data_IF_311540677931
#
_entry.id   IF_311540677931
#
_cell.length_a   1.000
_cell.length_b   1.000
_cell.length_c   1.000
_cell.angle_alpha   90.00
_cell.angle_beta   90.00
_cell.angle_gamma   90.00
#
_symmetry.space_group_name_H-M   'P 1'
#
loop_
_entity.id
_entity.type
_entity.pdbx_description
1 polymer ?
#
# COMPACT_ATOMS: atom_id res chain seq x y z
N UNK A 1 7.92 10.13 -12.54
CA UNK A 1 6.57 9.15 -12.15
C UNK A 1 6.19 9.51 -11.15
N UNK A 2 5.01 9.68 -10.16
CA UNK A 2 4.41 8.69 -9.49
C UNK A 2 3.73 7.64 -9.19
N UNK A 3 3.98 6.73 -8.83
CA UNK A 3 3.54 5.29 -9.29
C UNK A 3 2.72 4.87 -7.57
N UNK A 4 1.24 5.41 -8.31
CA UNK A 4 0.10 5.16 -6.80
C UNK A 4 -0.09 3.22 -6.81
N UNK A 5 0.04 2.98 -5.75
CA UNK A 5 -0.46 1.83 -5.88
C UNK A 5 -1.56 1.09 -5.32
N UNK A 6 -2.65 0.43 -5.73
CA UNK A 6 -3.28 -0.34 -5.28
C UNK A 6 -3.84 -1.01 -4.43
N UNK A 7 -3.80 -0.93 -2.99
CA UNK A 7 -3.71 -1.63 -1.82
C UNK A 7 -4.90 -2.57 -1.54
N UNK A 8 -5.40 -3.67 -2.05
CA UNK A 8 -6.93 -4.41 -1.63
C UNK A 8 -6.62 -5.30 -0.50
N UNK A 9 -7.84 -5.73 -0.04
CA UNK A 9 -7.84 -6.37 0.98
C UNK A 9 -7.84 -7.86 0.51
N UNK A 10 -6.98 -8.47 0.91
CA UNK A 10 -6.56 -10.49 0.46
C UNK A 10 -7.42 -11.18 0.86
N UNK A 11 -8.66 -10.77 1.84
CA UNK A 11 -9.82 -11.77 2.41
C UNK A 11 -11.14 -10.88 1.37
N UNK A 12 -10.84 -10.17 0.92
CA UNK A 12 -12.39 -9.53 0.53
C UNK A 12 -11.94 -8.43 -0.86
N UNK A 13 -11.26 -8.37 -1.35
CA UNK A 13 -10.39 -7.57 -2.43
C UNK A 13 -10.98 -6.10 -2.34
N UNK A 14 -11.87 -6.34 -1.54
CA UNK A 14 -11.93 -4.45 -0.95
C UNK A 14 -10.56 -3.74 -1.62
N UNK A 15 -10.88 -2.41 -2.38
CA UNK A 15 -9.58 -1.53 -2.25
C UNK A 15 -9.64 -0.43 -0.84
N UNK A 16 -8.79 -0.77 -0.53
CA UNK A 16 -8.39 0.07 1.07
C UNK A 16 -7.95 1.25 1.06
N UNK A 17 -6.82 1.39 -0.08
CA UNK A 17 -6.12 2.55 0.21
C UNK A 17 -5.52 2.52 -1.21
N UNK A 18 -5.49 3.83 -1.47
CA UNK A 18 -4.29 4.31 -2.98
C UNK A 18 -2.74 4.78 -2.49
N UNK A 19 -2.13 4.21 -2.48
CA UNK A 19 -0.58 5.13 -2.18
C UNK A 19 0.84 4.95 -2.52
N UNK A 20 1.54 5.59 -2.47
CA UNK A 20 2.64 5.66 -3.30
C UNK A 20 4.00 5.19 -2.28
N UNK A 21 3.63 5.58 -0.88
CA UNK A 21 4.22 5.11 0.21
C UNK A 21 3.18 4.40 1.61
N UNK A 22 3.00 3.13 1.87
CA UNK A 22 2.45 3.06 3.25
C UNK A 22 3.36 2.10 3.71
N UNK A 23 3.53 2.31 5.18
CA UNK A 23 4.24 1.27 6.80
C UNK A 23 3.19 2.11 7.37
N UNK A 24 2.73 0.76 7.68
CA UNK A 24 1.68 0.58 9.10
C UNK A 24 0.29 -0.44 8.60
N UNK A 25 -0.76 0.09 9.46
CA UNK A 25 -1.76 -0.81 9.36
C UNK A 25 -3.29 -0.55 8.98
N UNK A 26 -4.00 -1.41 8.12
CA UNK A 26 -5.14 -0.99 7.77
C UNK A 26 -6.38 -2.15 8.31
N UNK A 27 -6.83 -1.36 9.38
CA UNK A 27 -8.30 -2.23 9.01
C UNK A 27 -9.27 -2.26 8.09
N UNK A 28 -10.05 -3.56 7.50
CA UNK A 28 -10.39 -3.74 7.05
C UNK A 28 -11.75 -3.76 7.39
N UNK A 29 -12.82 -2.40 6.94
CA UNK A 29 -14.19 -2.69 7.09
C UNK A 29 -15.14 -4.16 6.58
N UNK A 30 -14.77 -4.29 5.94
CA UNK A 30 -15.50 -5.45 5.60
C UNK A 30 -15.55 -6.75 6.44
N UNK A 31 -13.94 -7.24 6.30
CA UNK A 31 -13.42 -8.50 6.96
C UNK A 31 -13.09 -8.62 8.91
N UNK A 32 -13.50 -6.75 9.01
CA UNK A 32 -12.83 -6.67 10.07
C UNK A 32 -11.05 -7.20 10.48
N UNK A 33 -10.56 -7.88 9.81
CA UNK A 33 -9.13 -8.26 9.85
C UNK A 33 -8.26 -6.72 9.62
N UNK A 34 -7.51 -7.04 10.52
CA UNK A 34 -6.17 -5.88 10.73
C UNK A 34 -5.41 -6.24 9.54
N UNK A 35 -4.87 -5.71 8.48
CA UNK A 35 -4.10 -6.00 7.16
C UNK A 35 -2.46 -4.75 7.41
N UNK A 36 -1.48 -5.56 7.59
CA UNK A 36 -0.30 -4.96 7.81
C UNK A 36 0.84 -4.54 6.51
N UNK A 37 0.74 -3.39 6.15
CA UNK A 37 1.19 -2.48 5.06
C UNK A 37 2.35 -2.12 4.88
N UNK A 38 3.59 -3.02 4.08
CA UNK A 38 4.73 -2.16 3.87
C UNK A 38 5.30 -1.99 2.54
N UNK A 39 4.63 -0.69 1.75
CA UNK A 39 4.69 -0.91 0.54
C UNK A 39 5.68 0.26 0.91
N UNK A 40 6.80 0.26 0.30
CA UNK A 40 8.05 0.84 0.80
C UNK A 40 8.53 1.17 -0.90
N UNK A 41 7.99 1.86 -1.49
CA UNK A 41 7.98 2.68 -2.94
C UNK A 41 9.31 3.71 -3.02
N UNK A 42 10.34 3.54 -2.46
CA UNK A 42 11.28 4.67 -2.73
C UNK A 42 11.49 3.90 -3.73
N UNK A 43 11.28 4.86 -4.70
CA UNK A 43 12.15 5.15 -5.92
C UNK A 43 13.10 5.68 -5.68
N UNK A 44 14.50 4.90 -5.59
CA UNK A 44 15.67 5.20 -5.15
C UNK A 44 16.01 6.15 -6.59
N UNK A 45 16.06 7.59 -6.36
CA UNK A 45 16.70 8.53 -6.99
C UNK A 45 17.96 8.32 -7.78
N UNK A 46 17.85 7.19 -8.48
CA UNK A 46 18.97 6.89 -9.43
C UNK A 46 19.94 7.97 -9.60
N UNK A 47 21.03 8.40 -8.81
CA UNK A 47 22.23 9.56 -8.95
C UNK A 47 22.97 8.87 -9.65
N UNK A 48 22.31 9.17 -11.24
CA UNK A 48 23.32 8.62 -12.56
C UNK A 48 24.27 9.80 -12.05
N UNK A 49 25.75 9.01 -12.31
CA UNK A 49 26.88 9.39 -12.41
C UNK A 49 27.10 10.72 -12.75
#
# INVERSE_FOLDING_TARGET
>A
MINIEEIRCPDCNQLLLKAEYVKGEIKCTRCRKIIKLNLNQRTEPRATQ
#
